data_IF_601328701843
#
_entry.id   IF_601328701843
#
_cell.length_a   1.000
_cell.length_b   1.000
_cell.length_c   1.000
_cell.angle_alpha   90.00
_cell.angle_beta   90.00
_cell.angle_gamma   90.00
#
_symmetry.space_group_name_H-M   'P 1'
#
loop_
_entity.id
_entity.type
_entity.pdbx_description
1 polymer ?
#
# COMPACT_ATOMS: atom_id res chain seq x y z
N UNK A 1 15.50 -0.18 2.97
CA UNK A 1 15.58 -1.06 3.02
C UNK A 1 17.22 -1.50 3.33
N UNK A 2 17.37 -2.34 4.56
CA UNK A 2 18.65 -2.66 4.70
C UNK A 2 18.35 -4.08 3.40
N UNK A 3 19.70 -4.78 2.81
CA UNK A 3 20.00 -5.92 2.22
C UNK A 3 19.66 -6.84 2.77
N UNK A 4 19.64 -7.31 4.00
CA UNK A 4 19.44 -7.90 4.91
C UNK A 4 17.70 -8.25 5.09
N UNK A 5 17.47 -7.41 5.12
CA UNK A 5 15.39 -7.10 4.95
C UNK A 5 15.33 -7.61 3.60
N UNK A 6 15.92 -7.17 2.54
CA UNK A 6 15.40 -7.31 1.15
C UNK A 6 15.71 -9.09 0.76
N UNK A 7 17.06 -9.57 1.85
CA UNK A 7 17.11 -10.65 1.24
C UNK A 7 15.85 -11.62 2.36
N UNK A 8 15.49 -11.56 3.44
CA UNK A 8 14.64 -11.77 4.20
C UNK A 8 12.97 -11.98 3.55
N UNK A 9 13.07 -10.95 2.18
CA UNK A 9 11.58 -10.74 1.43
C UNK A 9 12.01 -11.68 0.21
N UNK A 10 12.94 -12.34 0.32
CA UNK A 10 13.38 -13.06 -1.01
C UNK A 10 11.66 -14.28 -1.02
N UNK A 11 11.42 -14.97 -0.03
CA UNK A 11 10.51 -15.74 -0.20
C UNK A 11 9.38 -15.65 -0.45
N UNK A 12 8.93 -14.34 0.08
CA UNK A 12 7.77 -13.81 -0.42
C UNK A 12 7.85 -12.87 -1.69
N UNK A 13 8.75 -12.61 -2.54
CA UNK A 13 8.76 -11.84 -3.66
C UNK A 13 8.36 -13.15 -4.58
N UNK A 14 9.44 -14.56 -4.21
CA UNK A 14 9.49 -15.51 -5.26
C UNK A 14 7.98 -16.12 -5.31
N UNK A 15 7.17 -16.35 -4.08
CA UNK A 15 5.36 -17.05 -3.83
C UNK A 15 4.68 -15.43 -4.95
N UNK A 16 5.25 -14.04 -4.70
CA UNK A 16 4.30 -13.24 -5.71
C UNK A 16 4.39 -13.37 -7.16
N UNK A 17 5.73 -14.00 -7.23
CA UNK A 17 5.98 -14.14 -9.11
C UNK A 17 5.24 -15.10 -9.47
N UNK A 18 5.43 -16.14 -9.02
CA UNK A 18 4.43 -17.63 -9.07
C UNK A 18 3.28 -17.48 -9.10
N UNK A 19 2.48 -16.91 -8.22
CA UNK A 19 0.84 -16.32 -7.99
C UNK A 19 0.74 -15.30 -9.76
N UNK A 20 1.74 -14.69 -10.00
CA UNK A 20 1.85 -13.61 -11.39
C UNK A 20 1.68 -14.53 -12.58
N UNK A 21 2.83 -15.88 -12.43
CA UNK A 21 3.21 -16.48 -13.50
C UNK A 21 1.72 -17.61 -13.61
N UNK A 22 1.21 -18.38 -12.29
CA UNK A 22 -0.24 -19.08 -12.39
C UNK A 22 -1.46 -17.99 -13.13
N UNK A 23 -1.51 -17.00 -12.91
CA UNK A 23 -2.18 -16.22 -13.42
C UNK A 23 -2.46 -16.01 -14.86
N UNK A 24 -1.15 -15.86 -15.32
CA UNK A 24 -0.79 -15.42 -16.56
C UNK A 24 -1.17 -16.63 -17.62
N UNK A 25 -0.94 -18.23 -16.73
CA UNK A 25 -1.18 -19.13 -17.48
C UNK A 25 -2.77 -19.80 -17.79
N UNK A 26 -2.81 -19.22 -16.51
CA UNK A 26 -4.82 -19.49 -16.84
C UNK A 26 -5.46 -18.60 -17.66
N UNK A 27 -5.05 -17.48 -17.41
CA UNK A 27 -5.24 -16.40 -18.88
C UNK A 27 -5.13 -17.15 -20.14
N UNK A 28 -4.14 -17.82 -20.38
CA UNK A 28 -3.54 -17.89 -21.71
C UNK A 28 -4.10 -19.84 -21.94
N UNK A 29 -4.34 -20.62 -20.93
CA UNK A 29 -5.41 -21.84 -21.38
C UNK A 29 -6.35 -21.24 -21.20
N UNK A 30 -6.92 -20.14 -21.29
CA UNK A 30 -8.47 -19.46 -21.70
C UNK A 30 -8.72 -18.78 -22.73
N UNK A 31 -7.57 -18.65 -23.30
CA UNK A 31 -7.30 -17.40 -24.66
C UNK A 31 -7.87 -16.06 -24.13
N UNK A 32 -7.70 -15.49 -23.06
CA UNK A 32 -8.44 -14.70 -22.43
C UNK A 32 -6.61 -13.22 -22.55
N UNK A 33 -6.78 -12.27 -22.90
CA UNK A 33 -6.07 -11.30 -22.48
C UNK A 33 -5.76 -10.70 -20.82
N UNK A 34 -4.32 -11.05 -21.14
CA UNK A 34 -4.12 -10.44 -20.27
C UNK A 34 -3.63 -9.11 -19.69
N UNK A 35 -4.41 -8.03 -18.98
CA UNK A 35 -3.95 -6.63 -18.42
C UNK A 35 -2.51 -6.82 -17.66
N UNK A 36 -1.56 -6.56 -18.21
CA UNK A 36 -0.29 -6.51 -17.48
C UNK A 36 -0.35 -5.29 -16.24
N UNK A 37 -0.69 -4.39 -16.84
CA UNK A 37 -0.85 -3.14 -15.73
C UNK A 37 -2.13 -3.35 -14.67
N UNK A 38 -3.05 -4.19 -14.39
CA UNK A 38 -3.82 -4.21 -13.54
C UNK A 38 -3.14 -5.30 -12.67
N UNK A 39 -2.21 -6.52 -13.79
CA UNK A 39 -1.32 -7.41 -12.94
C UNK A 39 -0.72 -7.24 -11.93
N UNK A 40 0.86 -6.40 -12.48
CA UNK A 40 1.89 -5.53 -11.91
C UNK A 40 1.43 -4.89 -10.34
N UNK A 41 0.08 -3.96 -11.44
CA UNK A 41 -0.14 -3.33 -9.76
C UNK A 41 -0.87 -3.78 -8.80
N UNK A 42 -2.22 -4.86 -9.04
CA UNK A 42 -2.35 -5.99 -7.85
C UNK A 42 -1.11 -7.09 -7.20
N UNK A 43 -0.05 -7.14 -8.22
CA UNK A 43 1.20 -7.83 -7.03
C UNK A 43 2.04 -7.18 -6.65
N UNK A 44 2.12 -5.61 -7.25
CA UNK A 44 2.88 -4.61 -5.91
C UNK A 44 2.79 -4.37 -5.27
N UNK A 45 0.92 -4.05 -4.91
CA UNK A 45 0.04 -3.57 -4.06
C UNK A 45 -0.08 -4.98 -2.88
N UNK A 46 0.17 -6.27 -2.84
CA UNK A 46 0.18 -7.34 -2.35
C UNK A 46 1.12 -7.26 -1.93
N UNK A 47 2.58 -7.00 -2.15
CA UNK A 47 3.95 -7.46 -2.22
C UNK A 47 4.53 -6.39 -0.60
N UNK A 48 3.51 -5.13 -0.92
CA UNK A 48 3.86 -3.98 -0.03
C UNK A 48 2.66 -4.19 0.96
N UNK A 49 1.73 -4.60 0.92
CA UNK A 49 1.34 -4.46 2.03
C UNK A 49 1.15 -6.00 3.18
N UNK A 50 1.87 -6.77 2.80
CA UNK A 50 2.38 -8.05 3.58
C UNK A 50 3.54 -7.83 4.03
N UNK A 51 4.75 -6.95 3.23
CA UNK A 51 5.62 -6.46 3.97
C UNK A 51 5.59 -5.06 5.23
N UNK A 52 4.42 -4.69 4.94
CA UNK A 52 4.20 -3.58 5.97
C UNK A 52 3.25 -4.13 7.08
N UNK A 53 2.27 -4.99 6.50
CA UNK A 53 1.21 -5.24 7.64
C UNK A 53 0.98 -6.85 7.96
N UNK A 54 2.06 -7.36 6.74
CA UNK A 54 1.74 -8.96 6.67
C UNK A 54 0.29 -9.39 6.49
N UNK A 55 -0.47 -8.38 5.48
CA UNK A 55 -1.98 -8.68 5.08
C UNK A 55 -1.65 -8.17 3.93
N UNK A 56 -2.24 -9.58 2.94
CA UNK A 56 -2.85 -9.33 1.27
C UNK A 56 -3.72 -8.18 1.46
N UNK A 57 -3.59 -7.27 0.78
CA UNK A 57 -4.90 -6.20 0.49
C UNK A 57 -5.43 -6.07 -1.02
N UNK A 58 -4.80 -6.55 -1.47
CA UNK A 58 -5.29 -7.28 -3.22
C UNK A 58 -6.05 -8.62 -3.74
N UNK A 59 -6.94 -9.18 -3.06
CA UNK A 59 -7.54 -10.16 -3.08
C UNK A 59 -8.54 -9.85 -4.72
N UNK A 60 -8.63 -11.12 -5.63
CA UNK A 60 -9.18 -10.71 -6.53
C UNK A 60 -10.67 -10.61 -6.36
N UNK A 61 -11.38 -11.45 -4.90
CA UNK A 61 -12.99 -11.93 -4.36
C UNK A 61 -13.29 -11.34 -3.17
N UNK A 62 -12.26 -10.31 -2.65
CA UNK A 62 -12.58 -9.62 -1.65
C UNK A 62 -13.21 -8.05 -1.41
N UNK A 63 -14.30 -7.85 -1.41
CA UNK A 63 -14.77 -6.34 -1.15
C UNK A 63 -13.95 -5.03 -0.57
N UNK A 64 -13.07 -5.24 0.50
CA UNK A 64 -12.67 -4.75 1.13
C UNK A 64 -11.20 -4.45 0.94
N UNK A 65 -10.79 -5.37 -0.04
CA UNK A 65 -9.77 -5.36 -0.82
C UNK A 65 -9.69 -4.65 -2.09
N UNK A 66 -10.29 -4.64 -3.07
CA UNK A 66 -11.10 -3.88 -4.19
C UNK A 66 -11.49 -2.65 -3.65
N UNK A 67 -11.72 -2.24 -2.28
CA UNK A 67 -12.01 -0.81 -2.12
C UNK A 67 -10.85 -0.02 -1.55
N UNK A 68 -9.81 -0.66 -1.08
CA UNK A 68 -8.20 -0.03 -0.78
C UNK A 68 -7.36 -0.02 -2.34
N UNK A 69 -7.40 -1.16 -2.92
CA UNK A 69 -6.87 -1.15 -4.22
C UNK A 69 -7.52 0.17 -5.27
N UNK A 70 -8.79 0.10 -4.99
CA UNK A 70 -9.18 1.81 -5.89
C UNK A 70 -9.00 2.90 -5.20
N UNK A 71 -8.15 2.97 -3.99
CA UNK A 71 -7.89 4.23 -3.55
C UNK A 71 -6.73 4.30 -3.60
N UNK A 72 -6.00 3.46 -3.69
CA UNK A 72 -4.65 3.29 -4.16
C UNK A 72 -4.21 3.80 -5.59
N UNK A 73 -5.03 3.44 -6.36
CA UNK A 73 -5.73 3.51 -7.96
C UNK A 73 -5.71 5.14 -8.03
N UNK A 74 -6.72 5.87 -7.46
CA UNK A 74 -7.06 6.80 -7.54
C UNK A 74 -6.25 7.52 -6.78
N UNK A 75 -5.43 7.42 -5.98
CA UNK A 75 -4.18 8.40 -5.70
C UNK A 75 -2.94 8.46 -6.82
N UNK A 76 -2.81 7.60 -7.27
CA UNK A 76 -1.35 7.59 -8.57
C UNK A 76 -1.93 7.81 -9.49
N UNK A 77 -3.52 7.98 -9.78
CA UNK A 77 -4.19 8.29 -10.88
C UNK A 77 -3.76 10.20 -10.64
N UNK A 78 -4.65 10.76 -9.41
CA UNK A 78 -4.43 11.71 -9.45
C UNK A 78 -3.02 12.63 -9.35
N UNK A 79 -2.25 11.57 -8.86
CA UNK A 79 -0.40 12.14 -8.95
C UNK A 79 -0.12 11.98 -10.15
N UNK A 80 -0.38 11.45 -10.89
CA UNK A 80 0.20 11.01 -12.06
C UNK A 80 -0.12 11.80 -13.05
N UNK A 81 -1.22 12.53 -12.84
CA UNK A 81 -1.86 13.80 -13.61
C UNK A 81 -1.29 15.25 -13.85
N UNK A 82 -1.04 15.21 -14.94
CA UNK A 82 -0.10 17.25 -15.20
C UNK A 82 -0.82 17.96 -14.35
N UNK A 83 -0.25 18.37 -13.35
CA UNK A 83 -0.88 19.27 -12.78
C UNK A 83 -0.71 20.53 -13.08
N UNK A 84 -1.87 21.64 -13.98
CA UNK A 84 -1.61 22.97 -14.33
C UNK A 84 -1.48 23.84 -13.11
N UNK A 85 -1.48 23.72 -12.06
CA UNK A 85 -1.41 24.68 -10.91
C UNK A 85 0.30 24.55 -10.77
N UNK A 86 1.19 23.30 -10.74
CA UNK A 86 2.29 23.14 -11.12
C UNK A 86 3.26 24.53 -11.90
N UNK A 87 2.44 24.59 -12.79
CA UNK A 87 2.89 25.45 -13.83
C UNK A 87 2.62 26.82 -13.88
N UNK A 88 1.58 26.71 -13.12
CA UNK A 88 1.17 28.77 -12.88
C UNK A 88 0.74 28.31 -11.94
N UNK A 89 1.23 29.41 -11.08
CA UNK A 89 1.08 29.72 -9.53
C UNK A 89 -0.06 30.76 -9.13
N UNK A 90 -0.45 30.96 -10.36
CA UNK A 90 -1.84 31.68 -9.77
C UNK A 90 -2.71 31.07 -10.17
N UNK A 91 -3.27 29.80 -10.70
CA UNK A 91 -3.43 28.69 -10.11
C UNK A 91 -3.93 28.04 -9.10
N UNK A 92 -2.70 28.16 -8.10
CA UNK A 92 -2.65 27.20 -7.05
C UNK A 92 -3.77 27.49 -5.98
N UNK A 93 -4.32 28.66 -6.21
CA UNK A 93 -5.34 28.89 -4.83
C UNK A 93 -6.79 28.31 -5.88
N UNK A 94 -7.12 28.03 -6.65
CA UNK A 94 -8.30 27.77 -7.40
C UNK A 94 -8.12 26.29 -7.56
N UNK A 95 -7.49 25.37 -7.54
CA UNK A 95 -7.48 24.13 -7.75
C UNK A 95 -8.29 23.97 -9.01
N UNK A 96 -8.04 24.40 -10.17
CA UNK A 96 -8.68 24.16 -11.32
C UNK A 96 -9.58 22.81 -11.86
N UNK A 97 -8.40 21.89 -11.32
CA UNK A 97 -8.99 20.41 -11.42
C UNK A 97 -9.45 19.56 -10.67
N UNK A 98 -9.61 20.03 -9.23
CA UNK A 98 -9.92 19.22 -8.03
C UNK A 98 -8.65 18.90 -7.62
N UNK A 99 -7.40 18.30 -8.38
CA UNK A 99 -6.27 17.51 -7.69
C UNK A 99 -5.92 17.34 -5.99
N UNK A 100 -6.12 18.96 -5.80
CA UNK A 100 -5.96 19.24 -4.45
C UNK A 100 -6.40 18.50 -3.26
N UNK A 101 -8.18 18.83 -3.91
CA UNK A 101 -9.15 18.15 -2.72
C UNK A 101 -9.14 16.36 -2.81
N UNK A 102 -9.12 15.99 -4.15
CA UNK A 102 -9.55 14.69 -4.05
C UNK A 102 -7.97 13.59 -3.52
N UNK A 103 -6.93 14.19 -3.53
CA UNK A 103 -5.60 13.95 -3.15
C UNK A 103 -5.58 13.75 -1.07
N UNK A 104 -6.33 14.74 -0.98
CA UNK A 104 -6.63 15.19 0.60
C UNK A 104 -7.48 14.17 0.97
N UNK A 105 -8.79 14.18 0.44
CA UNK A 105 -9.31 13.21 0.87
C UNK A 105 -9.31 11.72 0.72
N UNK A 106 -8.75 11.57 -0.47
CA UNK A 106 -7.94 9.70 -0.42
C UNK A 106 -6.79 9.75 0.53
N UNK A 107 -6.06 10.66 0.72
CA UNK A 107 -4.81 10.63 1.99
C UNK A 107 -5.67 9.99 3.24
N UNK A 108 -6.87 11.26 3.58
CA UNK A 108 -7.34 10.86 4.61
C UNK A 108 -7.81 9.67 5.18
N UNK A 109 -8.39 8.98 4.00
CA UNK A 109 -8.97 7.77 3.41
C UNK A 109 -7.64 6.55 3.98
N UNK A 110 -6.80 7.13 3.23
CA UNK A 110 -5.63 6.28 3.77
C UNK A 110 -5.12 5.82 5.32
N UNK A 111 -5.02 7.16 5.60
CA UNK A 111 -4.27 7.60 6.98
C UNK A 111 -5.30 6.37 7.65
N UNK A 112 -6.75 6.41 7.82
CA UNK A 112 -7.66 6.08 8.48
C UNK A 112 -7.51 4.12 8.39
N UNK A 113 -7.35 3.39 7.01
CA UNK A 113 -6.72 2.65 6.82
C UNK A 113 -5.50 2.06 7.57
N UNK A 114 -4.65 2.93 7.53
CA UNK A 114 -3.34 2.40 8.73
C UNK A 114 -3.52 2.96 9.80
N UNK A 115 -4.40 3.65 10.52
CA UNK A 115 -4.59 3.75 11.99
C UNK A 115 -5.67 2.48 12.17
N UNK A 116 -6.13 1.91 11.33
CA UNK A 116 -6.96 0.35 11.64
C UNK A 116 -6.36 -0.28 11.55
N UNK A 117 -4.81 -1.01 10.82
CA UNK A 117 -3.93 -1.56 11.29
C UNK A 117 -2.91 -1.31 12.58
N UNK A 118 -2.97 -0.60 13.03
CA UNK A 118 -2.18 0.03 13.72
C UNK A 118 -2.95 -0.28 15.32
N UNK A 119 -4.32 0.25 15.41
CA UNK A 119 -5.05 -0.06 16.91
C UNK A 119 -5.56 -1.49 16.49
N UNK A 120 -5.41 -2.20 15.28
CA UNK A 120 -5.19 -4.00 15.29
C UNK A 120 -4.11 -4.44 16.04
N UNK A 121 -3.27 -4.24 15.92
CA UNK A 121 -1.94 -4.30 16.17
C UNK A 121 -1.83 -4.26 17.83
N UNK A 122 -1.97 -3.29 18.13
CA UNK A 122 -1.53 -2.61 19.27
C UNK A 122 -2.90 -3.25 20.02
N UNK A 123 -3.82 -3.70 20.03
CA UNK A 123 -4.97 -4.31 20.62
C UNK A 123 -4.00 -5.98 20.74
N UNK A 124 -3.42 -6.32 19.71
CA UNK A 124 -3.28 -7.67 20.00
C UNK A 124 -1.55 -8.08 20.65
N UNK A 125 -0.90 -7.26 20.87
CA UNK A 125 -0.06 -7.24 21.66
C UNK A 125 -0.06 -7.55 23.08
N UNK A 126 -1.47 -7.68 23.77
CA UNK A 126 -2.21 -7.80 24.74
C UNK A 126 -2.41 -9.05 24.93
N UNK A 127 -1.79 -10.23 23.93
CA UNK A 127 -2.63 -11.25 23.85
C UNK A 127 -1.21 -12.41 23.48
N UNK A 128 -0.45 -12.63 22.38
CA UNK A 128 0.73 -13.40 22.65
C UNK A 128 2.18 -12.90 21.92
N UNK A 129 3.42 -13.33 22.51
CA UNK A 129 4.58 -12.73 22.03
C UNK A 129 5.22 -13.55 20.53
N UNK A 130 4.51 -13.68 19.57
CA UNK A 130 4.64 -14.07 18.46
C UNK A 130 5.46 -12.98 17.44
N UNK A 131 6.42 -12.96 17.56
CA UNK A 131 6.79 -11.79 16.44
C UNK A 131 6.62 -11.86 15.07
N UNK A 132 5.47 -11.39 14.69
CA UNK A 132 5.21 -10.85 13.30
C UNK A 132 6.31 -9.71 13.05
N UNK A 133 7.35 -9.49 12.24
CA UNK A 133 8.60 -9.21 11.95
C UNK A 133 8.28 -8.26 10.81
N UNK A 134 6.82 -7.73 10.82
CA UNK A 134 6.79 -7.03 9.62
C UNK A 134 7.27 -5.33 9.69
N UNK A 135 7.44 -4.48 9.19
CA UNK A 135 7.73 -2.92 8.93
C UNK A 135 7.12 -2.50 10.02
N UNK A 136 5.74 -2.76 9.95
CA UNK A 136 4.65 -2.37 11.50
C UNK A 136 5.14 -2.69 12.69
N UNK A 137 5.56 -3.91 12.87
CA UNK A 137 5.99 -4.47 14.05
C UNK A 137 7.82 -3.91 14.76
N UNK A 138 8.26 -3.42 13.39
CA UNK A 138 9.59 -2.68 13.90
C UNK A 138 9.07 -1.08 14.36
N UNK A 139 8.25 -0.58 13.64
CA UNK A 139 8.10 0.69 13.87
C UNK A 139 7.37 1.17 15.05
N UNK A 140 6.61 0.73 15.72
CA UNK A 140 5.72 0.24 16.85
C UNK A 140 6.61 0.06 17.82
N UNK A 141 7.99 -0.76 17.87
CA UNK A 141 9.03 -1.49 18.69
C UNK A 141 10.03 0.09 18.74
N UNK A 142 10.03 0.53 17.82
CA UNK A 142 11.15 2.03 18.31
C UNK A 142 10.14 3.22 18.38
N UNK A 143 9.10 3.14 18.51
CA UNK A 143 8.06 3.92 19.08
C UNK A 143 8.22 4.12 20.51
N UNK A 144 7.83 2.79 20.57
CA UNK A 144 7.80 2.43 22.25
C UNK A 144 9.49 2.75 23.28
N UNK A 145 10.32 2.28 22.19
CA UNK A 145 11.49 2.51 22.53
C UNK A 145 11.85 3.90 22.58
N UNK A 146 11.18 5.00 22.49
CA UNK A 146 11.19 6.33 22.12
C UNK A 146 12.63 6.75 21.69
N UNK A 147 12.69 6.09 20.22
CA UNK A 147 13.94 5.79 19.25
C UNK A 147 13.29 6.82 18.00
N UNK A 148 11.64 6.77 18.01
CA UNK A 148 11.21 7.76 17.19
C UNK A 148 10.17 9.02 18.37
N UNK A 149 10.31 10.33 18.11
CA UNK A 149 9.62 10.87 18.50
C UNK A 149 8.16 11.26 17.41
N UNK A 150 7.13 11.93 18.00
CA UNK A 150 5.91 12.25 17.09
C UNK A 150 5.91 13.76 16.49
N UNK A 151 6.72 14.84 17.46
CA UNK A 151 7.01 15.49 17.59
C UNK A 151 8.11 16.18 15.74
N UNK A 152 8.77 15.14 15.15
CA UNK A 152 9.67 15.33 14.38
C UNK A 152 9.22 15.60 13.27
N UNK A 153 7.51 15.22 12.77
CA UNK A 153 6.86 15.64 11.76
C UNK A 153 5.78 16.85 11.56
N UNK A 154 6.62 17.95 11.66
CA UNK A 154 5.88 19.19 10.99
C UNK A 154 7.08 19.87 10.72
#
# INVERSE_FOLDING_TARGET
LSPQRLDACHALRHAKVKQLYEYVQECAIKGEAVDIGKAAFTTSLNLLSNLFFSVELAHHTSNTSQEFKQLIWDIMEDIGKPNYADYFPLLKYVDPSGIRRRLAANFDKLIDVFQSFIRKRLSSVYSSATNVDDVLDVLLKLYKEKALNMGEIN
#
